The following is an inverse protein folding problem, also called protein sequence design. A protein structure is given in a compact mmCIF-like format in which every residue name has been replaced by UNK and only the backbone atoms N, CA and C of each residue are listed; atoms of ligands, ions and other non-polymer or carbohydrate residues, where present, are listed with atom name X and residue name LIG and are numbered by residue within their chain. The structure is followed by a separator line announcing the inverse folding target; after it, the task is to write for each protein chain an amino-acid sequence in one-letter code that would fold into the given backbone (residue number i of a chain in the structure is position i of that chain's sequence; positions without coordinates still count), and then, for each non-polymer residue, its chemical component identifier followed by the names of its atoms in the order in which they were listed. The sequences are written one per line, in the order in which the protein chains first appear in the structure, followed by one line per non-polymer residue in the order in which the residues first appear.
data_IF_353698994816
#
_entry.id   IF_353698994816
#
_cell.length_a   1.000
_cell.length_b   1.000
_cell.length_c   1.000
_cell.angle_alpha   90.00
_cell.angle_beta   90.00
_cell.angle_gamma   90.00
#
_symmetry.space_group_name_H-M   'P 1'
#
loop_
_entity.id
_entity.type
_entity.pdbx_description
1 polymer ?
#
# COMPACT_ATOMS: atom_id res chain seq x y z
N UNK A 1 -10.93 -3.79 37.08
CA UNK A 1 -9.31 -4.59 36.56
C UNK A 1 -9.29 -4.17 35.66
N UNK A 2 -8.23 -3.31 36.02
CA UNK A 2 -7.54 -2.03 34.45
C UNK A 2 -6.70 -3.04 33.59
N UNK A 3 -7.69 -3.41 32.68
CA UNK A 3 -6.88 -3.99 31.69
C UNK A 3 -5.85 -3.10 30.52
N UNK A 4 -4.31 -3.07 30.41
CA UNK A 4 -3.51 -2.14 29.80
C UNK A 4 -3.91 -1.83 28.80
N UNK A 5 -4.45 -0.27 28.82
CA UNK A 5 -4.76 0.30 27.26
C UNK A 5 -3.84 0.51 26.18
N UNK A 6 -3.41 -0.94 25.52
CA UNK A 6 -2.83 -0.56 24.05
C UNK A 6 -3.34 -0.33 22.95
N UNK A 7 -3.07 1.12 22.30
CA UNK A 7 -3.33 1.71 21.21
C UNK A 7 -2.37 1.28 20.26
N UNK A 8 -2.80 0.61 18.92
CA UNK A 8 -4.39 0.16 18.59
C UNK A 8 -4.86 -0.95 19.89
N UNK A 9 -5.97 -1.47 19.03
CA UNK A 9 -6.46 -2.75 19.44
C UNK A 9 -6.18 -4.20 18.72
N UNK A 10 -5.51 -4.57 19.95
CA UNK A 10 -4.45 -5.52 19.81
C UNK A 10 -5.28 -6.55 18.58
N UNK A 11 -6.53 -7.24 19.08
CA UNK A 11 -6.70 -8.23 17.90
C UNK A 11 -7.46 -7.33 16.47
N UNK A 12 -7.50 -6.11 16.40
CA UNK A 12 -7.94 -5.84 15.10
C UNK A 12 -5.96 -5.76 13.89
N UNK A 13 -5.19 -5.09 15.44
CA UNK A 13 -3.89 -5.31 14.75
C UNK A 13 -3.73 -7.18 13.82
N UNK A 14 -4.19 -8.05 14.38
CA UNK A 14 -4.34 -9.43 13.11
C UNK A 14 -5.18 -9.34 12.29
N UNK A 15 -6.38 -8.67 13.03
CA UNK A 15 -7.51 -8.97 11.45
C UNK A 15 -6.97 -7.80 10.37
N UNK A 16 -6.74 -6.87 10.80
CA UNK A 16 -6.11 -5.63 9.47
C UNK A 16 -4.95 -6.14 9.28
N UNK A 17 -4.02 -6.64 8.51
CA UNK A 17 -2.62 -7.04 7.70
C UNK A 17 -3.07 -5.41 7.22
N UNK A 18 -1.62 -4.47 6.71
CA UNK A 18 -1.98 -3.50 6.63
C UNK A 18 -2.26 -3.07 4.41
N UNK A 19 -2.01 -4.58 3.75
CA UNK A 19 -2.18 -5.13 2.38
C UNK A 19 -3.27 -5.71 2.48
N UNK A 20 -3.99 -6.81 3.09
CA UNK A 20 -5.07 -7.26 2.75
C UNK A 20 -6.24 -6.16 2.86
N UNK A 21 -5.90 -5.41 4.13
CA UNK A 21 -6.92 -4.92 4.68
C UNK A 21 -7.76 -3.57 3.63
N UNK A 22 -7.01 -3.25 2.47
CA UNK A 22 -7.21 -2.27 0.90
C UNK A 22 -8.60 -3.45 0.94
N UNK A 23 -8.31 -4.83 0.85
CA UNK A 23 -9.65 -5.44 -0.12
C UNK A 23 -10.72 -4.84 0.67
N UNK A 24 -10.76 -4.28 1.57
CA UNK A 24 -12.42 -4.08 1.81
C UNK A 24 -12.51 -2.53 1.58
N UNK A 25 -11.87 -2.22 0.53
CA UNK A 25 -12.03 -0.97 -0.10
C UNK A 25 -11.63 -1.27 -1.58
N UNK A 26 -12.05 -2.19 -1.77
CA UNK A 26 -11.42 -2.03 -3.39
C UNK A 26 -11.79 -1.09 -4.66
N UNK A 27 -12.90 -0.67 -4.23
CA UNK A 27 -13.20 0.86 -4.55
C UNK A 27 -12.25 1.98 -4.70
N UNK A 28 -11.17 2.40 -3.94
CA UNK A 28 -10.11 3.03 -3.00
C UNK A 28 -8.60 2.74 -3.82
N UNK A 29 -8.72 1.11 -4.22
CA UNK A 29 -7.64 0.94 -4.83
C UNK A 29 -7.19 0.84 -6.15
N UNK A 30 -6.18 0.42 -6.44
CA UNK A 30 -5.44 0.16 -7.64
C UNK A 30 -6.22 -1.13 -7.83
N UNK A 31 -6.40 -1.60 -9.29
CA UNK A 31 -6.44 -2.90 -9.39
C UNK A 31 -5.26 -3.63 -9.12
N UNK A 32 -5.93 -5.10 -7.98
CA UNK A 32 -5.15 -5.71 -7.04
C UNK A 32 -5.13 -7.28 -7.45
N UNK A 33 -4.50 -7.80 -7.36
CA UNK A 33 -4.42 -9.09 -7.12
C UNK A 33 -3.68 -9.98 -6.39
N UNK A 34 -4.27 -10.65 -5.29
CA UNK A 34 -3.10 -11.43 -4.39
C UNK A 34 -2.71 -12.70 -4.95
N UNK A 35 -2.09 -13.37 -5.02
CA UNK A 35 -1.74 -14.75 -5.50
C UNK A 35 0.09 -15.22 -5.49
N UNK A 36 -0.31 -16.65 -5.26
CA UNK A 36 0.79 -17.09 -5.53
C UNK A 36 1.13 -17.70 -6.77
N UNK A 37 0.26 -17.98 -7.47
CA UNK A 37 0.31 -18.61 -8.95
C UNK A 37 0.97 -17.65 -9.88
N UNK A 38 2.18 -18.42 -10.55
CA UNK A 38 2.78 -17.27 -11.44
C UNK A 38 2.16 -17.35 -13.55
N UNK A 39 0.94 -17.89 -13.17
CA UNK A 39 0.19 -17.80 -14.83
C UNK A 39 -0.84 -16.37 -14.39
N UNK A 40 -0.89 -16.73 -13.06
CA UNK A 40 -2.22 -15.27 -12.79
C UNK A 40 -1.40 -14.08 -12.52
N UNK A 41 -0.19 -14.23 -12.37
CA UNK A 41 0.83 -12.87 -12.04
C UNK A 41 0.80 -12.30 -13.86
N UNK A 42 1.54 -13.29 -14.73
CA UNK A 42 1.70 -13.17 -15.93
C UNK A 42 0.46 -12.60 -16.96
N UNK A 43 -0.64 -13.20 -16.66
CA UNK A 43 -2.18 -12.63 -17.35
C UNK A 43 -2.01 -11.50 -16.65
N UNK A 44 -2.18 -11.04 -14.92
CA UNK A 44 -2.31 -9.83 -14.83
C UNK A 44 -1.56 -8.86 -15.61
N UNK A 45 0.00 -9.32 -15.45
CA UNK A 45 0.71 -8.16 -16.38
C UNK A 45 0.78 -8.05 -17.66
N UNK A 46 -0.17 -8.99 -18.54
CA UNK A 46 -0.57 -8.47 -19.98
C UNK A 46 -1.43 -8.02 -20.12
N UNK A 47 -2.32 -8.35 -18.97
CA UNK A 47 -3.48 -7.19 -19.40
C UNK A 47 -3.22 -5.40 -18.83
N UNK A 48 -1.82 -5.19 -17.77
CA UNK A 48 -1.92 -4.20 -17.39
C UNK A 48 -0.22 -3.30 -17.90
N UNK A 49 0.62 -3.82 -19.03
CA UNK A 49 1.50 -3.64 -19.33
C UNK A 49 2.56 -3.26 -18.23
N UNK A 50 1.98 -2.41 -17.18
CA UNK A 50 2.74 -2.01 -16.21
C UNK A 50 2.30 -2.25 -14.65
N UNK A 51 3.06 -2.73 -13.93
CA UNK A 51 2.57 -3.29 -12.55
C UNK A 51 3.42 -3.44 -11.26
N UNK A 52 3.07 -3.19 -10.07
CA UNK A 52 3.53 -3.08 -9.10
C UNK A 52 3.88 -4.76 -8.38
N UNK A 53 4.62 -5.46 -8.44
CA UNK A 53 4.85 -6.63 -7.40
C UNK A 53 5.68 -6.58 -6.38
N UNK A 54 4.82 -7.07 -5.44
CA UNK A 54 5.18 -6.67 -3.70
C UNK A 54 4.95 -7.58 -2.31
N UNK A 55 5.71 -8.44 -1.71
CA UNK A 55 5.58 -9.09 -0.27
C UNK A 55 4.15 -8.87 0.33
N UNK A 56 3.25 -9.53 0.80
CA UNK A 56 2.17 -8.94 2.43
C UNK A 56 2.68 -9.24 3.39
N UNK A 57 4.52 -9.23 3.71
CA UNK A 57 4.92 -9.25 5.06
C UNK A 57 5.80 -8.10 5.06
N UNK A 58 6.19 -7.52 3.95
CA UNK A 58 7.02 -6.60 4.00
C UNK A 58 6.79 -5.27 4.63
N UNK A 59 7.60 -4.04 4.81
CA UNK A 59 6.95 -2.16 5.47
C UNK A 59 8.62 -1.92 4.62
N UNK A 60 8.48 -0.70 4.39
CA UNK A 60 9.09 0.38 4.47
C UNK A 60 9.59 0.41 2.63
N UNK A 61 9.15 -0.46 1.55
CA UNK A 61 9.44 -0.78 0.32
C UNK A 61 10.60 -1.62 0.18
N UNK A 62 10.73 -2.41 1.06
CA UNK A 62 11.43 -3.50 0.84
C UNK A 62 10.76 -4.54 -0.31
N UNK A 63 11.18 -5.44 -0.88
CA UNK A 63 11.14 -6.14 -2.48
C UNK A 63 9.88 -5.85 -3.31
N UNK A 64 10.01 -4.45 -3.30
CA UNK A 64 8.83 -4.02 -4.29
C UNK A 64 9.75 -3.37 -6.07
N UNK A 65 8.83 -4.44 -7.13
CA UNK A 65 9.13 -4.68 -8.13
C UNK A 65 8.71 -3.56 -8.86
N UNK A 66 8.90 -2.64 -9.70
CA UNK A 66 7.93 -2.61 -10.97
C UNK A 66 8.41 -3.45 -12.12
N UNK A 67 7.36 -3.84 -12.83
CA UNK A 67 7.52 -4.73 -13.92
C UNK A 67 6.81 -4.25 -15.77
N UNK A 68 7.69 -3.60 -16.53
CA UNK A 68 7.17 -3.03 -17.07
C UNK A 68 6.68 -3.63 -18.52
N UNK A 69 6.40 -2.98 -19.68
CA UNK A 69 6.07 -3.93 -20.83
C UNK A 69 7.89 -4.52 -21.30
N UNK A 70 7.88 -5.71 -21.66
CA UNK A 70 8.93 -6.39 -22.34
C UNK A 70 9.86 -6.46 -21.01
N UNK A 71 9.63 -6.34 -19.89
CA UNK A 71 10.64 -6.96 -18.67
C UNK A 71 11.09 -8.51 -18.49
N UNK A 72 12.08 -9.12 -18.76
CA UNK A 72 12.71 -10.31 -18.88
C UNK A 72 12.74 -10.75 -17.46
N UNK A 73 12.49 -10.19 -16.51
CA UNK A 73 12.68 -10.48 -14.80
C UNK A 73 11.26 -10.65 -14.27
N UNK A 74 10.18 -10.80 -15.28
CA UNK A 74 9.00 -11.15 -14.52
C UNK A 74 9.14 -12.47 -14.03
N UNK A 75 9.41 -13.62 -14.91
CA UNK A 75 9.70 -14.93 -14.17
C UNK A 75 10.04 -15.17 -13.12
N UNK A 76 11.57 -14.32 -12.96
CA UNK A 76 12.55 -14.73 -11.43
C UNK A 76 11.85 -13.87 -10.49
N UNK A 77 11.10 -12.85 -10.61
CA UNK A 77 10.63 -11.74 -9.61
C UNK A 77 9.25 -12.23 -8.92
N UNK A 78 8.46 -13.16 -9.73
CA UNK A 78 7.41 -13.80 -9.54
C UNK A 78 7.70 -15.19 -8.87
N UNK A 79 9.24 -16.00 -9.10
CA UNK A 79 9.52 -16.64 -8.26
C UNK A 79 10.42 -16.86 -6.77
N UNK A 80 10.91 -15.35 -6.98
CA UNK A 80 11.58 -15.02 -5.68
C UNK A 80 10.49 -14.34 -4.96
N UNK A 81 8.88 -13.64 -5.40
CA UNK A 81 8.16 -13.36 -4.03
C UNK A 81 7.67 -14.16 -3.66
N UNK A 82 7.07 -15.08 -4.36
CA UNK A 82 5.80 -16.38 -4.05
C UNK A 82 6.98 -17.37 -3.16
N UNK A 83 8.37 -17.66 -3.12
CA UNK A 83 9.14 -18.51 -3.23
C UNK A 83 8.80 -19.46 -3.64
N UNK A 84 8.82 -20.08 -4.98
CA UNK A 84 8.39 -20.83 -6.31
C UNK A 84 6.89 -21.04 -5.91
N UNK A 85 6.05 -20.50 -5.66
CA UNK A 85 4.78 -20.64 -5.45
C UNK A 85 4.35 -21.23 -3.49
N UNK A 86 5.33 -20.91 -3.23
CA UNK A 86 4.57 -21.66 -1.67
C UNK A 86 4.20 -20.40 -0.44
N UNK A 87 4.49 -19.10 -1.16
CA UNK A 87 4.00 -17.90 -0.37
C UNK A 87 3.13 -16.78 -1.25
N UNK A 88 1.97 -16.41 -1.05
CA UNK A 88 1.34 -15.11 -1.35
C UNK A 88 2.14 -13.95 -1.54
N UNK A 89 1.77 -13.15 -2.76
CA UNK A 89 2.56 -11.91 -3.16
C UNK A 89 1.05 -11.02 -3.38
N UNK A 90 1.38 -10.09 -3.79
CA UNK A 90 0.33 -8.73 -4.28
C UNK A 90 0.97 -8.17 -5.55
N UNK A 91 0.24 -7.96 -6.60
CA UNK A 91 0.35 -7.46 -8.11
C UNK A 91 -0.83 -6.32 -7.94
N UNK A 92 -0.65 -4.99 -8.35
CA UNK A 92 -1.31 -3.71 -8.25
C UNK A 92 -0.99 -3.04 -9.61
N UNK A 93 -1.73 -2.85 -10.13
CA UNK A 93 -1.37 -1.76 -11.61
C UNK A 93 -0.59 -0.48 -10.90
N UNK A 94 0.22 -0.41 -11.79
CA UNK A 94 1.26 0.94 -11.15
C UNK A 94 0.47 2.18 -11.72
N UNK A 95 0.66 3.04 -10.89
CA UNK A 95 -0.06 4.25 -10.82
C UNK A 95 1.01 5.74 -11.04
N UNK A 96 0.67 6.19 -12.12
CA UNK A 96 1.94 6.95 -12.77
C UNK A 96 2.07 8.59 -11.25
N UNK A 97 0.78 8.60 -11.06
CA UNK A 97 1.06 9.99 -9.86
C UNK A 97 1.91 9.16 -8.59
N UNK A 98 2.45 8.52 -8.66
CA UNK A 98 3.35 8.26 -7.75
C UNK A 98 4.84 9.39 -7.71
N UNK A 99 4.96 9.79 -8.80
CA UNK A 99 5.81 11.04 -9.58
C UNK A 99 5.50 12.31 -8.41
N UNK A 100 4.03 12.75 -7.68
CA UNK A 100 3.90 13.38 -7.45
C UNK A 100 3.94 13.05 -5.71
N UNK A 101 4.48 12.12 -5.28
CA UNK A 101 4.43 11.51 -4.16
C UNK A 101 3.79 10.32 -3.57
N UNK A 102 3.61 9.33 -2.83
CA UNK A 102 3.10 8.64 -1.88
C UNK A 102 2.93 9.46 -0.81
N UNK A 103 1.24 10.10 -0.72
CA UNK A 103 1.26 10.64 0.75
C UNK A 103 0.46 9.81 1.87
N UNK A 104 1.45 10.47 3.14
CA UNK A 104 0.93 10.01 3.92
C UNK A 104 -0.21 10.38 4.71
N UNK A 105 -1.59 10.17 4.52
CA UNK A 105 -1.79 10.75 5.54
C UNK A 105 -2.45 9.83 7.16
N UNK A 106 -2.58 10.63 8.31
CA UNK A 106 -2.69 10.17 9.79
C UNK A 106 -4.36 10.04 9.92
N UNK A 107 -4.59 9.08 9.97
CA UNK A 107 -6.00 8.99 11.02
C UNK A 107 -6.53 9.24 12.20
N UNK A 108 -6.63 9.72 13.30
CA UNK A 108 -6.39 9.91 14.54
C UNK A 108 -8.00 9.35 14.89
N UNK A 109 -8.33 7.92 15.69
CA UNK A 109 -9.64 8.19 16.18
C UNK A 109 -11.05 8.26 15.27
N UNK A 110 -10.79 7.83 13.72
CA UNK A 110 -11.21 7.73 12.69
C UNK A 110 -11.17 9.17 12.04
N UNK A 111 -10.92 10.52 12.45
CA UNK A 111 -10.55 11.71 12.43
C UNK A 111 -9.09 11.93 11.25
N UNK A 112 -8.92 12.22 9.81
CA UNK A 112 -8.44 12.80 9.41
C UNK A 112 -7.72 13.51 9.79
N UNK A 113 -6.18 13.66 9.98
CA UNK A 113 -5.12 14.76 9.94
C UNK A 113 -5.33 15.90 8.64
N UNK A 114 -5.35 17.48 8.91
CA UNK A 114 -5.46 18.64 7.73
C UNK A 114 -4.37 18.57 7.07
N UNK A 115 -2.99 17.60 7.35
CA UNK A 115 -1.76 17.58 6.52
C UNK A 115 -1.66 16.42 6.44
N UNK A 116 -0.86 15.58 4.99
CA UNK A 116 -0.41 14.78 5.08
C UNK A 116 1.38 14.99 4.75
N UNK A 117 2.11 13.72 4.52
CA UNK A 117 3.23 14.09 4.14
C UNK A 117 3.46 12.75 2.63
N UNK A 118 3.81 13.76 1.62
CA UNK A 118 3.68 13.34 0.24
C UNK A 118 5.57 12.88 0.11
N UNK A 119 6.03 11.45 0.11
CA UNK A 119 6.77 11.20 0.06
C UNK A 119 7.50 10.61 -1.58
N UNK A 120 8.40 11.56 -1.85
CA UNK A 120 8.29 11.52 -3.69
C UNK A 120 9.69 11.01 -3.76
N UNK A 121 9.82 9.71 -4.69
CA UNK A 121 11.07 9.34 -4.84
C UNK A 121 11.91 10.05 -5.30
N UNK A 122 13.22 9.66 -5.28
CA UNK A 122 14.16 10.47 -5.95
C UNK A 122 15.09 9.27 -6.58
N UNK A 123 16.38 10.46 -7.73
CA UNK A 123 17.36 10.12 -8.43
C UNK A 123 17.36 8.22 -8.96
N UNK A 124 16.20 8.35 -9.93
CA UNK A 124 15.60 6.93 -10.37
C UNK A 124 15.38 6.04 -9.63
N UNK A 125 14.96 6.22 -8.55
CA UNK A 125 14.54 5.03 -7.45
C UNK A 125 12.84 5.21 -8.17
N UNK A 126 11.95 3.46 -8.02
CA UNK A 126 10.62 3.50 -8.11
C UNK A 126 9.37 3.87 -6.76
N UNK A 127 10.34 3.71 -5.61
CA UNK A 127 9.45 3.89 -4.16
C UNK A 127 9.70 5.47 -3.38
N UNK A 128 8.74 5.66 -3.25
CA UNK A 128 8.36 6.95 -2.79
C UNK A 128 8.84 6.96 -0.84
N UNK A 129 9.34 6.29 -0.58
CA UNK A 129 9.27 5.58 1.09
C UNK A 129 10.33 6.48 1.50
N UNK A 130 10.26 7.23 2.70
CA UNK A 130 11.66 7.82 3.40
C UNK A 130 12.63 6.72 3.92
N UNK A 131 12.62 5.71 4.03
CA UNK A 131 13.57 4.78 4.19
C UNK A 131 14.34 4.47 3.07
N UNK A 132 13.64 4.29 1.59
CA UNK A 132 14.48 4.32 0.16
C UNK A 132 15.32 5.71 0.24
N UNK A 133 15.20 6.76 0.76
CA UNK A 133 15.98 7.78 -0.01
C UNK A 133 15.29 9.02 -0.16
N UNK A 134 13.23 8.62 -0.36
CA UNK A 134 12.43 9.49 -0.70
C UNK A 134 12.30 10.80 0.08
N UNK A 135 11.95 11.96 -0.96
CA UNK A 135 11.93 12.95 -0.07
C UNK A 135 10.43 13.43 0.51
N UNK A 136 10.70 13.34 1.79
CA UNK A 136 9.42 14.23 2.64
C UNK A 136 8.34 15.78 1.92
N UNK A 137 7.52 15.84 1.76
CA UNK A 137 6.65 17.32 1.70
C UNK A 137 5.79 17.39 2.57
N UNK A 138 5.38 18.01 3.43
CA UNK A 138 4.32 17.99 3.90
C UNK A 138 3.32 19.09 3.16
N UNK A 139 2.11 18.64 2.81
CA UNK A 139 0.78 19.12 1.83
C UNK A 139 -0.41 18.99 2.78
N UNK A 140 -1.50 19.93 3.01
CA UNK A 140 -2.48 19.98 2.80
C UNK A 140 -3.11 19.18 2.17
N UNK A 141 -4.85 17.86 2.79
CA UNK A 141 -4.76 17.30 2.25
C UNK A 141 -5.43 17.94 1.14
N UNK A 142 -5.68 17.47 -0.02
CA UNK A 142 -7.02 17.13 -1.37
C UNK A 142 -7.53 16.92 -1.03
N UNK A 143 -9.12 17.50 -1.71
CA UNK A 143 -10.58 16.85 -1.50
C UNK A 143 -10.17 15.26 -1.69
N UNK A 144 -9.88 14.82 -2.79
CA UNK A 144 -9.75 13.00 -2.91
C UNK A 144 -8.93 12.66 -1.45
N UNK A 145 -8.07 13.50 -1.34
CA UNK A 145 -7.88 12.29 0.26
C UNK A 145 -8.96 12.45 1.27
N UNK A 146 -9.38 13.64 1.71
CA UNK A 146 -10.43 13.92 2.28
C UNK A 146 -11.42 12.93 2.39
N UNK A 147 -11.87 13.15 0.79
CA UNK A 147 -12.79 11.90 0.67
C UNK A 147 -12.88 10.27 0.58
N UNK A 148 -11.37 9.84 0.34
CA UNK A 148 -11.22 8.80 0.92
C UNK A 148 -10.61 8.54 2.48
N UNK A 149 -10.17 9.24 3.25
CA UNK A 149 -9.71 9.64 4.56
C UNK A 149 -11.25 9.32 5.50
N UNK A 150 -12.29 10.19 4.92
CA UNK A 150 -13.27 10.22 5.55
C UNK A 150 -14.42 8.38 5.27
N UNK A 151 -14.07 8.24 4.03
CA UNK A 151 -14.81 7.13 3.79
C UNK A 151 -14.56 5.94 4.67
N UNK A 152 -13.04 5.73 4.87
CA UNK A 152 -12.50 5.01 5.74
C UNK A 152 -12.46 4.87 7.07
N UNK A 153 -11.98 6.06 7.90
CA UNK A 153 -12.81 6.23 9.54
C UNK A 153 -13.54 6.13 10.20
N UNK A 154 -14.63 5.95 9.92
CA UNK A 154 -15.79 5.17 10.58
C UNK A 154 -15.03 3.80 10.98
N UNK A 155 -14.83 2.90 9.53
CA UNK A 155 -14.52 1.56 10.11
C UNK A 155 -13.59 1.30 10.96
N UNK A 156 -12.02 2.06 10.56
CA UNK A 156 -11.30 2.36 11.57
C UNK A 156 -11.56 2.64 12.86
N UNK A 157 -12.37 3.19 13.19
CA UNK A 157 -12.85 3.74 14.34
C UNK A 157 -13.73 2.40 15.46
N UNK A 158 -14.58 1.91 14.52
CA UNK A 158 -15.23 0.79 14.61
C UNK A 158 -14.29 -0.51 15.33
N UNK A 159 -13.33 -0.44 14.51
CA UNK A 159 -12.03 -1.56 14.78
C UNK A 159 -11.36 -0.79 15.46
N UNK A 160 -11.38 -0.03 16.48
CA UNK A 160 -10.46 0.17 17.05
C UNK A 160 -8.89 0.58 17.01
N UNK A 161 -8.62 0.75 15.57
CA UNK A 161 -7.18 1.44 14.87
C UNK A 161 -7.68 3.14 15.21
N UNK A 162 -7.24 3.36 16.41
CA UNK A 162 -7.46 4.96 16.95
C UNK A 162 -6.09 5.68 16.22
N UNK A 163 -4.80 5.04 16.08
CA UNK A 163 -3.96 5.51 15.26
C UNK A 163 -3.70 4.72 13.67
N UNK A 164 -3.98 5.81 13.16
CA UNK A 164 -3.18 4.71 11.71
C UNK A 164 -2.81 5.73 10.19
N UNK A 165 -2.04 5.08 9.46
CA UNK A 165 -1.71 6.02 8.62
C UNK A 165 -1.80 5.59 7.26
N UNK A 166 -2.51 6.09 6.60
CA UNK A 166 -2.72 5.99 4.96
C UNK A 166 -2.00 5.98 4.11
N UNK A 167 -1.87 4.85 3.12
CA UNK A 167 -0.91 5.25 1.86
C UNK A 167 -1.70 6.45 0.80
N UNK A 168 -1.92 6.81 -0.16
CA UNK A 168 -2.43 7.73 -1.29
C UNK A 168 -1.35 7.86 -2.23
N UNK A 169 -1.97 7.43 -3.48
CA UNK A 169 -0.80 8.12 -4.64
C UNK A 169 -2.48 8.40 -5.58
N UNK A 170 -2.03 9.78 -5.46
CA UNK A 170 -3.44 10.60 -6.74
C UNK A 170 -3.59 11.66 -6.38
#
# INVERSE_FOLDING_TARGET
GGGGGGVNKPQSLRDCNEKLFTAWFSDLTPETLVTRNKAQLKAFWEKHSDIILKPLDGMGGASIFRVKEGDPNLGVIAETLTEHGTRYCMAQNYLPAIKDGDKRVLVVDGEPVPYCLARIPQGGETRGNLAAGGRGEPRPLTESDWKIARQIGPTLKEKGLIFVGLDIIG
#
